data_IF_737822716071
#
_entry.id   IF_737822716071
#
_cell.length_a   1.000
_cell.length_b   1.000
_cell.length_c   1.000
_cell.angle_alpha   90.00
_cell.angle_beta   90.00
_cell.angle_gamma   90.00
#
_symmetry.space_group_name_H-M   'P 1'
#
loop_
_entity.id
_entity.type
_entity.pdbx_description
1 polymer ?
#
# COMPACT_ATOMS: atom_id res chain seq x y z
N UNK A 1 -35.84 -39.17 26.02
CA UNK A 1 -34.39 -38.99 25.19
C UNK A 1 -34.04 -37.64 24.61
N UNK A 2 -33.60 -36.88 25.31
CA UNK A 2 -33.26 -35.60 24.50
C UNK A 2 -32.26 -35.58 23.40
N UNK A 3 -32.89 -35.13 22.11
CA UNK A 3 -31.99 -35.07 21.01
C UNK A 3 -31.15 -33.72 21.27
N UNK A 4 -30.35 -33.64 21.17
CA UNK A 4 -28.94 -32.76 21.25
C UNK A 4 -29.22 -31.41 19.92
N UNK A 5 -29.25 -30.02 20.42
CA UNK A 5 -28.86 -29.12 19.58
C UNK A 5 -27.28 -29.20 19.16
N UNK A 6 -27.11 -29.79 18.05
CA UNK A 6 -25.47 -29.75 17.84
C UNK A 6 -25.27 -29.00 16.63
N UNK A 7 -26.53 -28.73 15.82
CA UNK A 7 -26.28 -27.79 14.45
C UNK A 7 -26.47 -26.61 14.22
N UNK A 8 -26.12 -25.42 15.26
CA UNK A 8 -25.84 -24.13 15.25
C UNK A 8 -24.63 -23.90 15.47
N UNK A 9 -24.11 -24.53 16.32
CA UNK A 9 -22.38 -24.30 16.38
C UNK A 9 -21.62 -24.23 15.10
N UNK A 10 -21.81 -25.54 14.19
CA UNK A 10 -21.57 -26.02 13.05
C UNK A 10 -21.30 -24.52 12.06
N UNK A 11 -22.55 -24.56 11.54
CA UNK A 11 -22.90 -23.54 10.62
C UNK A 11 -22.13 -22.09 11.35
N UNK A 12 -22.10 -21.89 12.38
CA UNK A 12 -21.87 -20.49 12.77
C UNK A 12 -19.86 -20.34 13.05
N UNK A 13 -19.24 -21.34 12.84
CA UNK A 13 -17.85 -21.59 13.09
C UNK A 13 -17.43 -21.55 11.23
N UNK A 14 -18.20 -22.39 10.87
CA UNK A 14 -18.02 -22.12 9.40
C UNK A 14 -17.90 -21.41 8.81
N UNK A 15 -18.68 -20.19 9.04
CA UNK A 15 -19.10 -18.65 8.77
C UNK A 15 -17.81 -18.03 9.18
N UNK A 16 -17.31 -18.01 10.33
CA UNK A 16 -16.16 -17.72 11.14
C UNK A 16 -14.96 -18.11 10.07
N UNK A 17 -15.05 -19.52 9.91
CA UNK A 17 -13.52 -19.54 8.82
C UNK A 17 -13.55 -19.24 7.18
N UNK A 18 -14.63 -18.92 7.35
CA UNK A 18 -14.83 -18.15 6.20
C UNK A 18 -14.42 -16.80 5.93
N UNK A 19 -14.91 -15.64 6.62
CA UNK A 19 -14.46 -14.65 6.97
C UNK A 19 -13.01 -14.66 7.56
N UNK A 20 -12.52 -15.20 8.33
CA UNK A 20 -11.09 -15.80 8.39
C UNK A 20 -9.92 -15.92 7.19
N UNK A 21 -10.51 -16.79 6.23
CA UNK A 21 -10.11 -17.03 4.67
C UNK A 21 -10.04 -15.49 3.79
N UNK A 22 -10.92 -14.92 3.87
CA UNK A 22 -11.24 -13.55 2.77
C UNK A 22 -10.26 -12.60 3.64
N UNK A 23 -9.88 -12.53 5.01
CA UNK A 23 -9.13 -11.70 5.56
C UNK A 23 -7.72 -11.82 5.55
N UNK A 24 -7.56 -13.16 5.47
CA UNK A 24 -5.77 -13.65 4.97
C UNK A 24 -5.47 -13.29 3.60
N UNK A 25 -6.42 -13.80 3.02
CA UNK A 25 -6.32 -13.39 1.21
C UNK A 25 -6.48 -11.66 0.77
N UNK A 26 -7.47 -11.39 1.76
CA UNK A 26 -7.22 -9.49 1.54
C UNK A 26 -5.89 -9.09 1.87
N UNK A 27 -5.37 -9.34 3.32
CA UNK A 27 -3.63 -9.26 3.74
C UNK A 27 -3.26 -9.49 3.36
N UNK A 28 -2.92 -10.35 2.00
CA UNK A 28 -1.57 -11.03 1.15
C UNK A 28 -1.78 -9.77 0.12
N UNK A 29 -2.86 -9.86 -0.31
CA UNK A 29 -3.38 -9.00 -1.92
C UNK A 29 -2.28 -7.81 -1.68
N UNK A 30 -2.68 -7.41 -0.27
CA UNK A 30 -2.40 -5.59 0.43
C UNK A 30 -1.00 -5.77 0.60
N UNK A 31 -0.49 -6.47 1.07
CA UNK A 31 1.37 -7.15 0.86
C UNK A 31 1.72 -7.08 -0.18
N UNK A 32 1.21 -7.71 -1.09
CA UNK A 32 1.64 -7.70 -2.78
C UNK A 32 2.25 -6.52 -3.35
N UNK A 33 0.84 -5.86 -3.04
CA UNK A 33 0.64 -4.80 -3.96
C UNK A 33 1.53 -3.34 -3.37
N UNK A 34 1.68 -3.46 -2.04
CA UNK A 34 2.84 -2.76 -0.57
C UNK A 34 4.50 -3.34 -1.29
N UNK A 35 4.98 -4.49 -2.31
CA UNK A 35 6.01 -4.74 -2.29
C UNK A 35 6.19 -4.23 -3.56
N UNK A 36 5.10 -4.06 -4.36
CA UNK A 36 5.38 -3.25 -5.73
C UNK A 36 5.92 -1.93 -6.34
N UNK A 37 5.49 -0.91 -4.95
CA UNK A 37 5.98 0.18 -4.97
C UNK A 37 7.32 0.11 -4.07
N UNK A 38 7.81 -1.01 -3.60
CA UNK A 38 9.22 -0.93 -3.01
C UNK A 38 10.14 -0.91 -3.82
N UNK A 39 10.20 -1.53 -5.28
CA UNK A 39 10.78 -1.84 -6.05
C UNK A 39 11.92 -0.30 -6.98
N UNK A 40 11.20 1.09 -6.48
CA UNK A 40 12.13 2.28 -6.59
C UNK A 40 12.70 2.69 -4.76
N UNK A 41 12.51 2.09 -4.21
CA UNK A 41 13.23 1.86 -2.86
C UNK A 41 14.82 1.66 -2.70
N UNK A 42 15.09 0.57 -3.45
CA UNK A 42 16.58 -0.45 -3.37
C UNK A 42 16.68 0.27 -4.57
N UNK A 43 16.63 0.94 -5.68
CA UNK A 43 16.92 1.04 -6.84
C UNK A 43 16.91 2.50 -6.82
N UNK A 44 18.71 3.34 -6.88
CA UNK A 44 18.62 4.14 -7.08
C UNK A 44 18.45 5.21 -7.99
N UNK A 45 17.54 6.30 -8.06
CA UNK A 45 17.02 6.65 -8.94
C UNK A 45 18.25 7.16 -9.82
N UNK A 46 18.19 7.34 -11.07
CA UNK A 46 19.15 7.59 -12.25
C UNK A 46 19.18 8.92 -12.11
N UNK A 47 18.11 9.88 -11.77
CA UNK A 47 18.25 11.09 -11.96
C UNK A 47 18.78 11.45 -10.36
N UNK A 48 20.07 11.67 -10.39
CA UNK A 48 20.58 12.49 -9.23
C UNK A 48 20.52 14.01 -8.91
N UNK A 49 19.93 14.65 -9.82
CA UNK A 49 19.80 16.04 -9.98
C UNK A 49 18.27 16.55 -10.86
N UNK A 50 17.09 16.43 -9.59
CA UNK A 50 15.70 16.53 -10.65
C UNK A 50 15.82 17.88 -10.63
N UNK A 51 16.52 18.72 -9.93
CA UNK A 51 16.42 20.44 -10.08
C UNK A 51 18.41 20.54 -9.59
N UNK A 52 19.18 20.93 -10.24
CA UNK A 52 20.57 21.26 -10.04
C UNK A 52 20.40 22.66 -9.16
N UNK A 53 21.15 23.20 -8.28
CA UNK A 53 21.56 24.43 -7.91
C UNK A 53 21.07 25.28 -8.70
N UNK A 54 20.23 26.40 -7.93
CA UNK A 54 19.61 27.25 -9.14
C UNK A 54 20.93 28.29 -9.73
N UNK A 55 21.04 27.93 -10.95
CA UNK A 55 22.26 29.13 -11.26
C UNK A 55 22.04 30.63 -11.29
N UNK A 56 21.86 30.86 -10.34
CA UNK A 56 22.27 32.52 -9.67
C UNK A 56 20.77 33.18 -10.07
N UNK A 57 20.11 34.11 -9.79
CA UNK A 57 19.66 35.10 -9.88
C UNK A 57 19.85 36.17 -10.51
N UNK A 58 18.75 35.52 -12.25
CA UNK A 58 18.98 36.90 -12.93
C UNK A 58 18.40 38.13 -12.93
N UNK A 59 19.35 39.25 -12.83
CA UNK A 59 19.03 40.44 -12.19
C UNK A 59 18.53 41.47 -13.97
N UNK A 60 17.10 41.11 -14.15
CA UNK A 60 16.73 42.44 -15.35
C UNK A 60 16.93 43.75 -14.74
N UNK A 61 17.93 44.25 -15.74
CA UNK A 61 17.82 45.62 -14.94
C UNK A 61 17.09 46.16 -16.28
N UNK A 62 16.08 47.35 -15.53
CA UNK A 62 15.06 47.59 -16.18
C UNK A 62 15.75 49.07 -16.56
N UNK A 63 14.87 49.34 -17.51
CA UNK A 63 15.47 50.67 -18.40
C UNK A 63 15.22 51.84 -18.52
N UNK A 64 15.74 52.28 -16.97
CA UNK A 64 15.68 53.43 -16.46
C UNK A 64 16.73 53.29 -15.60
N UNK A 65 18.13 53.95 -15.29
CA UNK A 65 18.60 55.52 -16.19
C UNK A 65 19.28 54.50 -17.58
#
# INVERSE_FOLDING_TARGET
MAEEPKSDDTTTTDQQDDVKRRFREALERKQANAQAGASHRDADSKVHNAHGPVAGKREFRRKSG
#
